data_IF_999084831330
#
_entry.id   IF_999084831330
#
_cell.length_a   1.000
_cell.length_b   1.000
_cell.length_c   1.000
_cell.angle_alpha   90.00
_cell.angle_beta   90.00
_cell.angle_gamma   90.00
#
_symmetry.space_group_name_H-M   'P 1'
#
loop_
_entity.id
_entity.type
_entity.pdbx_description
1 polymer ?
#
# COMPACT_ATOMS: atom_id res chain seq x y z
N UNK A 1 21.42 13.87 -33.52
CA UNK A 1 20.94 12.72 -32.54
C UNK A 1 20.51 13.44 -30.88
N UNK A 2 21.87 13.76 -30.26
CA UNK A 2 21.57 14.38 -28.62
C UNK A 2 20.44 15.38 -28.36
N UNK A 3 19.79 15.87 -28.97
CA UNK A 3 18.18 16.31 -28.81
C UNK A 3 16.90 15.48 -28.78
N UNK A 4 17.10 14.31 -29.55
CA UNK A 4 16.15 13.19 -29.64
C UNK A 4 16.32 12.57 -28.02
N UNK A 5 17.67 12.15 -27.90
CA UNK A 5 17.65 11.21 -26.77
C UNK A 5 17.36 11.93 -25.65
N UNK A 6 17.41 13.87 -25.50
CA UNK A 6 17.29 13.90 -24.58
C UNK A 6 15.48 14.40 -24.48
N UNK A 7 14.50 14.47 -25.55
CA UNK A 7 13.39 14.24 -25.58
C UNK A 7 12.54 13.14 -24.92
N UNK A 8 13.57 11.95 -25.45
CA UNK A 8 12.71 10.74 -24.83
C UNK A 8 13.57 10.12 -23.53
N UNK A 9 14.09 10.59 -22.72
CA UNK A 9 14.65 10.87 -21.49
C UNK A 9 13.93 11.62 -20.72
N UNK A 10 13.30 12.90 -20.95
CA UNK A 10 12.70 13.71 -20.68
C UNK A 10 10.52 13.18 -20.48
N UNK A 11 10.15 12.64 -21.87
CA UNK A 11 8.75 12.15 -21.97
C UNK A 11 8.88 10.73 -20.61
N UNK A 12 10.19 9.51 -20.59
CA UNK A 12 10.04 8.65 -19.89
C UNK A 12 9.78 8.97 -18.92
N UNK A 13 10.84 10.24 -17.89
CA UNK A 13 10.68 10.60 -16.54
C UNK A 13 9.17 11.23 -16.60
N UNK A 14 8.44 11.87 -17.14
CA UNK A 14 7.29 12.30 -16.91
C UNK A 14 6.06 11.50 -16.86
N UNK A 15 6.34 10.56 -17.93
CA UNK A 15 5.61 9.26 -17.62
C UNK A 15 5.43 8.60 -16.57
N UNK A 16 6.64 8.26 -15.84
CA UNK A 16 6.50 7.70 -14.15
C UNK A 16 6.38 8.67 -13.75
N UNK A 17 6.30 9.68 -13.61
CA UNK A 17 6.28 10.90 -12.29
C UNK A 17 4.61 10.81 -12.08
N UNK A 18 3.72 10.61 -13.37
CA UNK A 18 2.10 10.52 -13.84
C UNK A 18 1.37 9.61 -13.10
N UNK A 19 2.23 8.21 -13.09
CA UNK A 19 2.37 6.93 -12.72
C UNK A 19 1.96 7.09 -11.27
N UNK A 20 3.57 7.81 -11.09
CA UNK A 20 3.44 7.39 -9.25
C UNK A 20 2.83 8.19 -8.89
N UNK A 21 2.39 9.54 -9.29
CA UNK A 21 1.30 10.38 -8.54
C UNK A 21 -0.25 9.96 -8.43
N UNK A 22 -0.79 9.17 -9.88
CA UNK A 22 -1.60 8.16 -9.69
C UNK A 22 -1.85 7.30 -8.83
N UNK A 23 -1.27 6.25 -8.43
CA UNK A 23 -1.18 5.17 -7.33
C UNK A 23 -0.92 5.63 -6.31
N UNK A 24 -0.10 6.94 -6.01
CA UNK A 24 -0.09 7.16 -4.75
C UNK A 24 -1.59 7.95 -4.56
N UNK A 25 -1.94 8.92 -5.43
CA UNK A 25 -3.70 9.17 -4.75
C UNK A 25 -4.53 8.01 -4.75
N UNK A 26 -4.79 6.93 -5.60
CA UNK A 26 -5.56 5.99 -5.10
C UNK A 26 -4.87 5.12 -4.02
N UNK A 27 -3.96 4.90 -3.50
CA UNK A 27 -3.57 4.14 -2.53
C UNK A 27 -4.02 5.15 -1.13
N UNK A 28 -3.96 6.23 -1.23
CA UNK A 28 -4.47 7.55 -0.15
C UNK A 28 -5.96 7.15 0.07
N UNK A 29 -6.41 7.76 -1.35
CA UNK A 29 -8.06 7.35 -1.39
C UNK A 29 -8.14 5.78 -0.59
N UNK A 30 -8.16 4.45 -0.41
CA UNK A 30 -8.40 3.45 0.06
C UNK A 30 -7.77 3.68 1.17
N UNK A 31 -7.07 4.29 1.48
CA UNK A 31 -6.56 4.26 3.50
C UNK A 31 -7.63 4.97 3.43
N UNK A 32 -7.85 6.21 3.00
CA UNK A 32 -9.45 7.52 3.71
C UNK A 32 -10.27 6.68 3.83
N UNK A 33 -11.14 6.21 2.41
CA UNK A 33 -12.66 5.50 3.17
C UNK A 33 -12.17 4.35 3.97
N UNK A 34 -11.23 3.38 4.14
CA UNK A 34 -11.26 2.33 5.03
C UNK A 34 -11.05 2.69 6.32
N UNK A 35 -10.71 4.23 6.59
CA UNK A 35 -10.34 4.57 8.00
C UNK A 35 -11.77 5.24 8.38
N UNK A 36 -12.45 6.10 7.16
CA UNK A 36 -13.35 6.42 7.82
C UNK A 36 -14.67 5.25 8.49
N UNK A 37 -14.48 4.41 7.46
CA UNK A 37 -15.36 3.28 7.74
C UNK A 37 -15.34 2.98 8.99
N UNK A 38 -13.92 2.41 9.70
CA UNK A 38 -13.40 1.97 10.40
C UNK A 38 -13.89 3.15 11.90
N UNK A 39 -13.84 3.95 11.84
CA UNK A 39 -14.21 4.97 12.82
C UNK A 39 -16.05 5.02 12.97
N UNK A 40 -16.70 4.66 11.60
CA UNK A 40 -18.21 5.07 11.60
C UNK A 40 -18.83 3.84 12.37
N UNK A 41 -17.81 2.30 12.19
CA UNK A 41 -17.81 1.11 12.97
C UNK A 41 -17.92 1.23 14.46
N UNK A 42 -16.97 1.88 14.46
CA UNK A 42 -16.12 2.14 16.62
C UNK A 42 -17.20 2.49 16.93
N UNK A 43 -17.85 3.66 16.38
CA UNK A 43 -18.88 4.19 17.16
C UNK A 43 -20.12 3.95 16.85
N UNK A 44 -20.72 2.76 16.36
CA UNK A 44 -21.69 1.40 16.49
C UNK A 44 -21.58 0.25 16.89
N UNK A 45 -20.45 0.40 18.07
CA UNK A 45 -20.15 -0.59 18.90
C UNK A 45 -20.74 -1.91 18.06
N UNK A 46 -20.54 -1.92 17.05
CA UNK A 46 -20.39 -3.86 15.79
C UNK A 46 -19.38 -4.31 16.25
N UNK A 47 -19.52 -5.72 16.40
CA UNK A 47 -18.01 -6.66 16.74
C UNK A 47 -17.61 -6.48 15.97
N UNK A 48 -16.28 -6.22 16.51
CA UNK A 48 -14.97 -5.67 16.71
C UNK A 48 -13.96 -6.47 15.30
N UNK A 49 -14.47 -7.62 15.75
CA UNK A 49 -13.40 -9.27 15.08
C UNK A 49 -13.89 -8.83 13.30
N UNK A 50 -15.11 -9.00 12.73
CA UNK A 50 -15.31 -8.70 11.39
C UNK A 50 -14.89 -7.57 10.80
N UNK A 51 -15.25 -6.39 11.58
CA UNK A 51 -15.30 -5.18 11.49
C UNK A 51 -12.93 -5.21 10.98
N UNK A 52 -12.45 -5.63 12.23
CA UNK A 52 -11.23 -5.35 12.18
C UNK A 52 -10.41 -6.64 10.94
N UNK A 53 -11.26 -7.54 10.77
CA UNK A 53 -10.93 -8.28 9.65
C UNK A 53 -11.19 -7.86 7.51
N UNK A 54 -12.14 -6.78 7.75
CA UNK A 54 -12.10 -6.48 6.41
C UNK A 54 -11.30 -5.48 6.26
N UNK A 55 -11.42 -4.39 7.52
CA UNK A 55 -10.82 -3.36 7.88
C UNK A 55 -9.10 -3.44 7.05
N UNK A 56 -8.44 -4.83 7.92
CA UNK A 56 -6.81 -4.78 7.50
C UNK A 56 -7.49 -5.98 6.02
N UNK A 57 -8.16 -6.62 5.60
CA UNK A 57 -8.12 -6.55 3.75
C UNK A 57 -8.20 -5.56 2.82
N UNK A 58 -8.79 -4.30 3.52
CA UNK A 58 -9.03 -2.93 2.84
C UNK A 58 -7.79 -2.23 3.27
N UNK A 59 -6.98 -2.17 4.36
CA UNK A 59 -5.79 -1.55 4.10
C UNK A 59 -4.61 -2.32 3.78
N UNK A 60 -4.53 -3.96 3.87
CA UNK A 60 -3.65 -4.38 2.43
C UNK A 60 -3.86 -4.03 1.26
N UNK A 61 -4.71 -3.86 0.85
CA UNK A 61 -4.28 -3.21 -0.78
C UNK A 61 -4.54 -1.77 -0.72
N UNK A 62 -4.62 -0.95 -0.44
CA UNK A 62 -4.16 0.45 -0.36
C UNK A 62 -2.73 0.40 0.18
N UNK A 63 -2.21 -0.28 1.05
CA UNK A 63 -0.73 -0.27 1.07
C UNK A 63 -0.06 -0.91 -0.12
N UNK A 64 -0.50 -1.90 -0.21
CA UNK A 64 -0.04 -2.48 -1.48
C UNK A 64 0.27 -1.51 -3.21
N UNK A 65 -0.90 -0.38 -3.12
CA UNK A 65 -0.78 0.64 -4.41
C UNK A 65 0.28 1.52 -3.94
N UNK A 66 0.13 2.28 -2.68
CA UNK A 66 1.20 2.78 -2.08
C UNK A 66 2.75 1.89 -2.67
N UNK A 67 3.00 0.74 -2.17
CA UNK A 67 4.16 0.29 -2.27
C UNK A 67 4.95 0.21 -3.71
N UNK A 68 3.57 -0.07 -4.82
CA UNK A 68 3.77 -0.28 -5.83
C UNK A 68 4.22 1.43 -6.67
N UNK A 69 3.60 2.07 -6.01
CA UNK A 69 3.81 3.88 -6.45
C UNK A 69 5.39 3.77 -5.87
N UNK A 70 5.61 3.64 -4.52
CA UNK A 70 7.04 4.07 -4.60
C UNK A 70 8.14 3.28 -4.62
N UNK A 71 7.53 1.67 -5.32
CA UNK A 71 8.95 1.26 -6.07
C UNK A 71 8.69 1.75 -7.65
N UNK A 72 8.25 2.24 -8.34
CA UNK A 72 8.32 3.26 -9.37
C UNK A 72 8.84 4.55 -9.29
N UNK A 73 8.72 5.10 -8.07
CA UNK A 73 9.70 6.21 -7.31
C UNK A 73 10.83 5.84 -7.59
N UNK A 74 11.56 4.89 -7.26
CA UNK A 74 12.95 4.43 -7.20
C UNK A 74 14.04 4.34 -8.34
N UNK A 75 13.12 3.90 -9.96
CA UNK A 75 13.01 3.79 -10.92
C UNK A 75 13.77 5.24 -11.34
N UNK A 76 13.08 6.34 -10.67
CA UNK A 76 13.36 7.91 -11.17
C UNK A 76 14.41 8.81 -10.11
N UNK A 77 14.64 8.16 -9.44
CA UNK A 77 15.76 8.83 -8.26
C UNK A 77 17.48 8.26 -8.91
N UNK A 78 18.46 9.12 -8.93
CA UNK A 78 19.39 8.76 -9.02
C UNK A 78 20.31 9.10 -7.92
N UNK A 79 20.07 9.85 -6.91
CA UNK A 79 20.71 10.55 -5.60
C UNK A 79 20.72 8.95 -4.82
N UNK A 80 22.00 8.36 -4.07
CA UNK A 80 21.98 7.74 -3.57
C UNK A 80 21.20 7.96 -1.71
N UNK A 81 21.85 9.18 -1.46
CA UNK A 81 20.71 9.42 -0.01
C UNK A 81 19.18 9.31 0.12
N UNK A 82 18.98 9.91 -1.05
CA UNK A 82 17.34 9.84 -1.48
C UNK A 82 16.63 8.55 -1.38
N UNK A 83 17.77 7.76 -2.21
CA UNK A 83 17.27 6.02 -2.03
C UNK A 83 16.89 5.60 -0.88
N UNK A 84 18.12 5.55 -0.35
CA UNK A 84 18.26 4.78 1.30
C UNK A 84 17.21 5.21 1.80
N UNK A 85 16.39 6.26 2.33
CA UNK A 85 15.30 7.17 3.10
C UNK A 85 14.02 6.06 2.16
N UNK A 86 13.72 6.23 0.95
CA UNK A 86 12.84 5.95 0.68
C UNK A 86 13.02 3.91 0.65
N UNK A 87 14.28 3.34 0.53
CA UNK A 87 14.27 2.13 0.54
C UNK A 87 13.52 2.00 2.09
N UNK A 88 14.09 2.70 2.77
CA UNK A 88 13.63 1.78 4.37
C UNK A 88 12.48 2.20 4.79
N UNK A 89 11.35 3.49 4.17
CA UNK A 89 10.22 3.65 4.29
C UNK A 89 9.69 2.27 3.47
N UNK A 90 10.47 1.42 2.04
CA UNK A 90 9.50 0.52 1.45
C UNK A 90 10.12 -0.87 2.55
N UNK A 91 10.80 -0.88 3.08
CA UNK A 91 11.24 -2.18 4.11
C UNK A 91 10.09 -2.04 4.98
N UNK A 92 9.63 -1.03 5.58
CA UNK A 92 8.60 -0.56 6.82
C UNK A 92 7.11 -1.23 6.13
N UNK A 93 6.86 -0.60 4.44
CA UNK A 93 5.63 -1.40 4.38
C UNK A 93 5.65 -2.82 4.00
N UNK A 94 6.78 -3.01 3.71
CA UNK A 94 6.75 -5.03 3.41
C UNK A 94 6.48 -5.66 4.76
N UNK A 95 7.51 -5.28 5.88
CA UNK A 95 7.26 -5.77 7.46
C UNK A 95 5.90 -5.55 7.97
N UNK A 96 5.07 -4.35 7.72
CA UNK A 96 3.66 -4.25 7.73
C UNK A 96 2.33 -5.29 7.17
N UNK A 97 2.98 -5.23 6.04
CA UNK A 97 2.22 -6.03 4.80
C UNK A 97 2.22 -7.53 5.33
N UNK A 98 2.99 -8.08 6.07
CA UNK A 98 3.44 -9.49 6.19
C UNK A 98 2.46 -9.71 7.70
N UNK A 99 3.08 -8.71 8.56
CA UNK A 99 2.12 -8.70 9.60
C UNK A 99 0.53 -8.70 9.26
N UNK A 100 -0.26 -8.13 8.85
CA UNK A 100 -1.39 -8.23 8.40
C UNK A 100 -1.52 -9.46 7.64
N UNK A 101 -0.60 -10.13 6.95
CA UNK A 101 -1.20 -11.58 6.16
C UNK A 101 -0.72 -12.42 7.27
N UNK A 102 -0.19 -12.82 8.56
CA UNK A 102 -0.01 -12.84 9.28
C UNK A 102 -1.27 -13.76 10.58
N UNK A 103 -1.65 -12.00 11.06
CA UNK A 103 -3.18 -11.96 11.43
C UNK A 103 -3.89 -12.39 10.54
N UNK A 104 -4.43 -12.35 9.09
CA UNK A 104 -5.34 -12.84 8.31
C UNK A 104 -5.45 -14.12 8.53
N UNK A 105 -4.24 -14.74 8.54
CA UNK A 105 -4.10 -16.58 8.34
C UNK A 105 -4.65 -16.94 9.38
N UNK A 106 -3.85 -16.28 10.51
CA UNK A 106 -4.25 -17.20 12.37
C UNK A 106 -5.69 -16.91 12.43
N UNK A 107 -6.34 -15.76 11.96
CA UNK A 107 -7.70 -16.13 12.33
C UNK A 107 -8.77 -16.59 11.43
N UNK A 108 -8.34 -17.08 10.06
CA UNK A 108 -9.10 -18.05 9.27
C UNK A 108 -8.71 -19.52 10.18
N UNK A 109 -7.54 -19.83 10.51
CA UNK A 109 -7.22 -20.98 10.98
C UNK A 109 -7.92 -21.34 12.40
N UNK A 110 -8.21 -19.83 13.29
CA UNK A 110 -8.98 -20.32 14.70
C UNK A 110 -10.28 -20.49 14.63
N UNK A 111 -11.01 -20.12 13.06
CA UNK A 111 -12.66 -20.28 12.48
C UNK A 111 -12.33 -21.67 11.89
N UNK A 112 -11.86 -22.22 11.70
CA UNK A 112 -11.63 -23.79 11.07
C UNK A 112 -11.78 -24.64 11.90
N UNK A 113 -10.68 -24.21 12.85
CA UNK A 113 -10.96 -24.94 14.29
C UNK A 113 -12.25 -25.11 14.91
N UNK A 114 -12.73 -24.05 14.91
CA UNK A 114 -13.93 -24.18 15.85
C UNK A 114 -15.73 -24.40 14.70
N UNK A 115 -15.50 -24.84 13.05
CA UNK A 115 -16.45 -25.36 12.77
C UNK A 115 -15.65 -26.91 12.60
N UNK A 116 -14.98 -27.67 12.68
CA UNK A 116 -14.27 -28.56 12.97
C UNK A 116 -14.65 -29.58 14.28
N UNK A 117 -15.58 -28.88 15.29
CA UNK A 117 -16.02 -29.28 16.58
C UNK A 117 -17.37 -29.68 16.78
#
# INVERSE_FOLDING_TARGET
>A
MYSLLNQLHLLSNGMVTITVTILNTLGSIILLFSSIQAFGFWLRKIKIEEIALRLGRSFAIGIQVLLAAEILRLITIRDNEDLMLIGAILLLHVVVTLLVRYEVTHHIDAIKKNLGN
#
